data_IF_605849180802
#
_entry.id   IF_605849180802
#
_cell.length_a   1.000
_cell.length_b   1.000
_cell.length_c   1.000
_cell.angle_alpha   90.00
_cell.angle_beta   90.00
_cell.angle_gamma   90.00
#
_symmetry.space_group_name_H-M   'P 1'
#
loop_
_entity.id
_entity.type
_entity.pdbx_description
1 polymer ?
#
# COMPACT_ATOMS: atom_id res chain seq x y z
N UNK A 1 -5.81 -7.47 1.84
CA UNK A 1 -6.62 -7.33 2.66
C UNK A 1 -6.43 -6.96 4.24
N UNK A 2 -6.92 -6.19 4.96
CA UNK A 2 -6.69 -6.21 6.72
C UNK A 2 -7.84 -7.05 7.08
N UNK A 3 -7.46 -7.96 8.33
CA UNK A 3 -8.43 -8.64 8.83
C UNK A 3 -9.03 -7.36 9.45
N UNK A 4 -9.54 -6.29 9.68
CA UNK A 4 -10.58 -5.61 10.05
C UNK A 4 -11.63 -4.42 9.17
N UNK A 5 -11.42 -5.36 7.76
CA UNK A 5 -11.89 -5.04 6.69
C UNK A 5 -13.75 -5.59 6.99
N UNK A 6 -14.74 -4.77 6.46
CA UNK A 6 -15.49 -5.54 6.28
C UNK A 6 -16.46 -5.12 5.00
N UNK A 7 -16.48 -6.14 3.95
CA UNK A 7 -17.26 -6.43 2.84
C UNK A 7 -18.65 -6.22 2.73
N UNK A 8 -18.90 -4.72 2.50
CA UNK A 8 -20.77 -4.96 3.16
C UNK A 8 -21.55 -4.95 1.45
N UNK A 9 -22.66 -4.87 1.81
CA UNK A 9 -23.75 -5.19 0.33
C UNK A 9 -23.46 -3.73 -0.36
N UNK A 10 -22.78 -3.01 0.11
CA UNK A 10 -22.47 -1.72 -0.79
C UNK A 10 -21.09 -1.42 -1.33
N UNK A 11 -20.19 -2.53 -1.27
CA UNK A 11 -18.73 -3.15 -1.65
C UNK A 11 -19.23 -3.88 -2.94
N UNK A 12 -19.13 -3.09 -3.53
CA UNK A 12 -18.81 -3.77 -5.33
C UNK A 12 -17.70 -4.14 -5.98
N UNK A 13 -17.47 -5.54 -5.59
CA UNK A 13 -16.24 -6.28 -6.07
C UNK A 13 -16.45 -6.58 -7.59
N UNK A 14 -17.65 -6.42 -8.00
CA UNK A 14 -17.72 -7.07 -9.50
C UNK A 14 -17.52 -5.92 -10.26
N UNK A 15 -17.90 -4.80 -9.91
CA UNK A 15 -17.31 -3.36 -10.29
C UNK A 15 -15.70 -3.32 -10.89
N UNK A 16 -14.87 -3.53 -9.61
CA UNK A 16 -13.40 -3.70 -9.76
C UNK A 16 -13.03 -4.75 -10.55
N UNK A 17 -13.78 -6.25 -10.71
CA UNK A 17 -13.37 -7.15 -11.97
C UNK A 17 -13.81 -6.56 -13.29
N UNK A 18 -15.03 -5.46 -13.54
CA UNK A 18 -15.01 -4.75 -14.74
C UNK A 18 -13.80 -3.85 -15.17
N UNK A 19 -13.82 -3.16 -14.43
CA UNK A 19 -12.75 -2.30 -14.13
C UNK A 19 -11.11 -3.37 -14.91
N UNK A 20 -10.92 -4.24 -14.13
CA UNK A 20 -9.70 -4.30 -14.21
C UNK A 20 -9.54 -5.02 -15.63
N UNK A 21 -10.96 -5.88 -16.04
CA UNK A 21 -10.67 -6.71 -17.66
C UNK A 21 -10.96 -5.76 -18.21
N UNK A 22 -11.47 -4.58 -18.29
CA UNK A 22 -11.21 -3.49 -19.56
C UNK A 22 -10.08 -2.20 -19.48
N UNK A 23 -9.29 -2.48 -18.74
CA UNK A 23 -8.66 -1.26 -18.52
C UNK A 23 -7.22 -1.48 -19.11
N UNK A 24 -6.62 -2.74 -18.62
CA UNK A 24 -5.33 -3.26 -18.42
C UNK A 24 -4.70 -2.50 -18.24
N UNK A 25 -4.97 -2.34 -16.78
CA UNK A 25 -4.61 -1.90 -15.46
C UNK A 25 -4.35 -3.40 -14.92
N UNK A 26 -3.30 -4.19 -13.77
CA UNK A 26 -2.57 -4.68 -13.36
C UNK A 26 -3.00 -5.35 -11.82
N UNK A 27 -3.48 -3.49 -11.23
CA UNK A 27 -4.28 -3.67 -9.64
C UNK A 27 -5.53 -2.72 -9.76
N UNK A 28 -6.34 -2.93 -9.30
CA UNK A 28 -7.41 -2.17 -8.68
C UNK A 28 -8.38 -1.87 -7.61
N UNK A 29 -7.71 -0.75 -6.82
CA UNK A 29 -8.27 -0.37 -5.40
C UNK A 29 -9.10 0.21 -5.29
N UNK A 30 -9.99 -0.03 -3.82
CA UNK A 30 -11.23 0.72 -3.54
C UNK A 30 -10.45 1.65 -2.52
N UNK A 31 -11.43 2.28 -1.40
CA UNK A 31 -10.99 3.35 -0.70
C UNK A 31 -11.89 2.91 0.48
N UNK A 32 -11.47 3.65 1.32
CA UNK A 32 -12.45 3.24 2.70
C UNK A 32 -13.19 4.34 3.15
N UNK A 33 -14.24 3.96 3.80
CA UNK A 33 -15.43 4.84 4.16
C UNK A 33 -15.47 5.67 4.98
N UNK A 34 -14.33 5.70 5.82
CA UNK A 34 -14.06 6.60 6.63
C UNK A 34 -12.49 6.80 6.78
N UNK A 35 -12.07 7.30 5.77
CA UNK A 35 -10.66 7.85 5.59
C UNK A 35 -10.45 9.21 6.24
N UNK A 36 -9.18 9.02 7.67
CA UNK A 36 -8.66 9.84 7.65
C UNK A 36 -8.07 10.88 6.81
N UNK A 37 -7.70 10.58 5.75
CA UNK A 37 -7.29 11.17 4.12
C UNK A 37 -6.04 11.17 4.07
N UNK A 38 -5.14 11.64 5.10
CA UNK A 38 -3.88 11.77 5.51
C UNK A 38 -2.89 10.73 4.82
N UNK A 39 -3.05 9.51 5.12
CA UNK A 39 -2.12 8.28 4.00
C UNK A 39 -2.19 8.52 2.86
N UNK A 40 -3.87 8.40 1.96
CA UNK A 40 -4.09 8.40 1.19
C UNK A 40 -3.90 9.85 0.16
N UNK A 41 -3.55 10.23 0.95
CA UNK A 41 -3.07 11.49 -0.15
C UNK A 41 -1.69 11.81 -0.43
N UNK A 42 -1.03 10.77 -0.54
CA UNK A 42 0.45 10.60 -0.47
C UNK A 42 0.69 9.32 -1.74
N UNK A 43 -0.51 8.97 -2.09
CA UNK A 43 -0.25 7.56 -2.76
C UNK A 43 1.02 7.31 -4.31
N UNK A 44 1.60 8.40 -4.31
CA UNK A 44 2.92 8.43 -5.79
C UNK A 44 4.17 8.86 -5.00
N UNK A 45 4.91 7.62 -5.75
CA UNK A 45 6.58 8.03 -5.28
C UNK A 45 7.05 8.72 -6.26
N UNK A 46 7.76 9.81 -6.08
CA UNK A 46 9.07 10.82 -6.26
C UNK A 46 10.45 9.58 -5.89
N UNK A 47 10.88 9.22 -7.17
CA UNK A 47 12.05 8.96 -7.02
C UNK A 47 13.31 9.72 -7.83
N UNK A 48 14.50 9.97 -6.73
CA UNK A 48 15.44 10.70 -7.15
C UNK A 48 17.11 9.55 -7.23
N UNK A 49 17.35 9.99 -8.24
CA UNK A 49 18.50 9.78 -8.24
C UNK A 49 19.93 10.19 -7.61
N UNK A 50 20.61 9.23 -6.58
CA UNK A 50 21.98 10.02 -5.89
C UNK A 50 23.21 9.67 -6.35
N UNK A 51 24.65 10.06 -6.22
CA UNK A 51 25.83 9.02 -6.26
C UNK A 51 25.73 8.15 -5.62
N UNK A 52 24.79 7.81 -4.52
CA UNK A 52 24.75 6.69 -3.35
C UNK A 52 23.93 5.66 -4.08
N UNK A 53 22.64 6.18 -4.87
CA UNK A 53 21.98 5.06 -5.02
C UNK A 53 20.67 5.78 -4.87
N UNK A 54 19.41 5.40 -4.80
CA UNK A 54 18.20 6.04 -5.20
C UNK A 54 17.37 6.68 -3.74
N UNK A 55 16.72 7.99 -3.84
CA UNK A 55 15.84 8.21 -2.58
C UNK A 55 14.38 8.40 -3.31
N UNK A 56 13.32 7.97 -2.65
CA UNK A 56 11.95 8.21 -2.68
C UNK A 56 11.17 9.07 -1.52
N UNK A 57 10.35 9.73 -2.50
CA UNK A 57 9.67 10.58 -1.27
C UNK A 57 7.87 9.94 -1.67
N UNK A 58 7.16 10.17 -0.63
CA UNK A 58 5.64 10.28 -1.36
C UNK A 58 5.26 11.68 -1.32
N UNK A 59 4.56 11.82 -2.47
CA UNK A 59 3.83 12.88 -2.61
C UNK A 59 2.35 13.32 -3.40
N UNK A 60 1.26 13.92 -2.66
CA UNK A 60 0.24 14.22 -3.91
C UNK A 60 0.15 14.85 -5.14
N UNK A 61 0.08 13.66 -6.39
CA UNK A 61 0.30 14.25 -7.40
C UNK A 61 -0.77 14.52 -8.26
N UNK A 62 -0.95 15.45 -9.15
CA UNK A 62 -1.71 15.98 -10.25
C UNK A 62 -3.15 14.36 -10.53
N UNK A 63 -4.14 14.12 -10.51
CA UNK A 63 -4.82 13.28 -10.51
C UNK A 63 -4.30 12.99 -11.83
N UNK A 64 -4.25 11.93 -12.18
CA UNK A 64 -4.13 11.01 -13.52
C UNK A 64 -5.65 10.15 -13.82
N UNK A 65 -6.78 10.51 -14.35
CA UNK A 65 -7.51 9.91 -14.85
C UNK A 65 -7.47 8.43 -15.59
N UNK A 66 -8.82 7.66 -15.33
CA UNK A 66 -8.81 6.30 -16.03
C UNK A 66 -9.67 6.86 -17.06
N UNK A 67 -9.21 6.80 -18.19
CA UNK A 67 -10.70 6.82 -19.39
C UNK A 67 -11.68 6.38 -19.04
N UNK A 68 -12.93 6.71 -19.20
CA UNK A 68 -13.88 6.13 -19.22
C UNK A 68 -14.59 5.02 -17.65
N UNK A 69 -13.89 5.37 -16.73
CA UNK A 69 -14.28 5.60 -15.20
C UNK A 69 -14.27 6.86 -14.52
N UNK A 70 -15.02 7.32 -14.04
CA UNK A 70 -14.60 8.40 -13.46
C UNK A 70 -14.66 7.91 -11.86
N UNK A 71 -14.12 8.83 -10.90
CA UNK A 71 -13.37 8.51 -9.66
C UNK A 71 -12.46 6.95 -9.68
N UNK A 72 -11.95 7.13 -10.95
CA UNK A 72 -10.70 6.00 -11.09
C UNK A 72 -9.41 6.71 -11.22
N UNK A 73 -8.74 6.90 -10.24
CA UNK A 73 -7.21 7.50 -10.65
C UNK A 73 -5.66 6.27 -10.08
N UNK A 74 -4.80 6.47 -11.32
CA UNK A 74 -3.66 5.86 -11.11
C UNK A 74 -2.76 6.28 -10.08
N UNK A 75 -1.97 5.60 -9.54
CA UNK A 75 -1.27 5.47 -8.59
C UNK A 75 -0.10 4.72 -8.16
N UNK A 76 0.95 4.89 -7.52
CA UNK A 76 1.83 4.07 -7.46
C UNK A 76 1.65 2.93 -6.16
N UNK A 77 0.81 3.39 -5.20
CA UNK A 77 0.52 2.91 -3.78
C UNK A 77 -0.49 2.82 -3.59
N UNK A 78 -1.39 1.84 -3.25
CA UNK A 78 -2.92 1.94 -2.67
C UNK A 78 -2.69 1.18 -1.60
N UNK A 79 -4.13 1.47 -0.54
CA UNK A 79 -4.42 0.77 0.49
C UNK A 79 -4.29 -0.98 0.33
N UNK A 80 -4.17 -1.48 1.61
CA UNK A 80 -4.66 -2.99 1.21
C UNK A 80 -5.74 -3.26 0.92
N UNK A 81 -6.50 -3.12 0.20
CA UNK A 81 -8.73 -3.20 0.02
C UNK A 81 -8.06 -3.10 -1.86
N UNK A 82 -7.11 -4.26 -2.75
CA UNK A 82 -7.37 -4.53 -4.08
C UNK A 82 -7.82 -5.45 -4.49
N UNK A 83 -7.86 -5.88 -5.94
CA UNK A 83 -7.72 -6.76 -6.36
C UNK A 83 -6.81 -7.00 -7.48
N UNK A 84 -6.12 -7.93 -8.09
CA UNK A 84 -5.01 -8.12 -8.82
C UNK A 84 -4.56 -8.89 -9.67
N UNK A 85 -4.52 -8.70 -11.46
CA UNK A 85 -3.94 -9.78 -12.07
C UNK A 85 -3.12 -10.68 -11.71
N UNK A 86 -3.64 -11.78 -10.75
CA UNK A 86 -2.14 -13.21 -10.69
C UNK A 86 -1.06 -13.49 -11.84
N UNK A 87 -1.08 -12.97 -12.59
CA UNK A 87 0.00 -13.37 -13.98
C UNK A 87 0.48 -11.93 -14.28
N UNK A 88 0.54 -11.25 -13.54
CA UNK A 88 1.36 -9.51 -13.58
C UNK A 88 1.68 -9.68 -12.26
N UNK A 89 0.72 -8.87 -11.33
CA UNK A 89 0.67 -8.51 -10.14
C UNK A 89 1.72 -10.18 -9.44
N UNK A 90 1.48 -11.16 -9.49
CA UNK A 90 1.87 -12.32 -8.92
C UNK A 90 3.32 -12.90 -9.55
N UNK A 91 3.84 -12.01 -10.40
CA UNK A 91 5.44 -11.62 -10.12
C UNK A 91 6.50 -10.90 -9.65
N UNK A 92 5.54 -10.09 -9.11
CA UNK A 92 5.65 -9.27 -8.22
C UNK A 92 5.64 -9.72 -6.53
N UNK A 93 6.68 -9.81 -5.61
CA UNK A 93 6.72 -11.18 -5.08
C UNK A 93 6.87 -10.20 -3.95
N UNK A 94 6.38 -10.35 -2.50
CA UNK A 94 6.65 -9.59 -1.00
C UNK A 94 7.84 -10.85 -0.48
N UNK A 95 8.67 -9.85 0.13
CA UNK A 95 9.86 -10.62 0.35
C UNK A 95 9.62 -11.01 2.37
N UNK A 96 9.72 -12.04 2.64
CA UNK A 96 9.21 -12.41 3.77
C UNK A 96 10.32 -11.77 4.82
N UNK A 97 11.24 -11.02 4.56
CA UNK A 97 12.32 -10.57 5.91
C UNK A 97 11.08 -8.91 5.89
N UNK A 98 10.39 -8.47 5.30
CA UNK A 98 9.52 -7.19 5.53
C UNK A 98 8.12 -7.65 6.49
N UNK A 99 8.26 -8.69 7.70
CA UNK A 99 7.31 -9.30 8.38
C UNK A 99 5.80 -8.23 8.80
N UNK A 100 6.56 -6.94 8.60
CA UNK A 100 5.29 -6.06 9.39
C UNK A 100 4.96 -4.53 8.21
N UNK A 101 6.30 -4.27 7.39
CA UNK A 101 6.44 -3.35 5.92
C UNK A 101 6.09 -3.93 4.77
N UNK A 102 5.64 -5.26 4.28
CA UNK A 102 5.80 -5.77 3.11
C UNK A 102 4.49 -5.21 2.04
N UNK A 103 4.07 -4.45 2.60
CA UNK A 103 2.81 -4.03 2.20
C UNK A 103 3.76 -2.91 1.08
N UNK A 104 4.50 -1.56 1.56
CA UNK A 104 5.39 -0.75 0.81
C UNK A 104 6.32 -1.21 -0.26
N UNK A 105 6.71 -2.46 0.12
CA UNK A 105 7.96 -2.97 -0.07
C UNK A 105 7.57 -3.56 -1.88
N UNK A 106 6.25 -4.25 -1.65
CA UNK A 106 5.60 -4.55 -3.00
C UNK A 106 5.00 -3.29 -3.87
N UNK A 107 4.98 -2.38 -3.40
CA UNK A 107 4.43 -1.11 -4.05
C UNK A 107 5.81 -0.68 -4.84
N UNK A 108 7.25 -0.25 -4.09
CA UNK A 108 8.08 0.29 -4.46
C UNK A 108 8.52 -0.95 -5.78
N UNK A 109 8.43 -2.19 -5.57
CA UNK A 109 9.17 -3.39 -6.49
C UNK A 109 8.09 -3.31 -7.62
N UNK A 110 7.08 -2.90 -7.51
CA UNK A 110 6.06 -2.75 -8.46
C UNK A 110 5.99 -1.41 -9.58
N UNK A 111 6.97 -0.66 -9.09
CA UNK A 111 7.28 0.50 -10.20
C UNK A 111 7.85 0.14 -11.39
N UNK A 112 7.02 0.76 -12.60
CA UNK A 112 7.67 -0.01 -14.21
C UNK A 112 7.31 -1.32 -14.38
N UNK A 113 6.38 -2.26 -13.65
CA UNK A 113 6.14 -3.41 -13.75
C UNK A 113 4.62 -3.61 -14.01
N UNK A 114 3.73 -3.06 -12.96
CA UNK A 114 2.15 -2.70 -12.62
C UNK A 114 2.03 -1.61 -13.13
N UNK A 115 0.61 -1.36 -13.64
CA UNK A 115 -0.17 -0.30 -13.79
C UNK A 115 -1.55 -0.76 -12.38
N UNK A 116 -1.06 0.68 -11.75
CA UNK A 116 -2.48 0.66 -10.48
C UNK A 116 -3.01 1.52 -10.63
N UNK A 117 -4.01 1.63 -10.71
CA UNK A 117 -5.32 2.47 -10.07
C UNK A 117 -5.97 2.44 -9.02
N UNK A 118 -6.76 3.54 -8.36
CA UNK A 118 -7.51 3.26 -6.78
C UNK A 118 -8.53 4.34 -7.34
N UNK A 119 -10.15 3.65 -6.99
CA UNK A 119 -11.34 4.25 -7.92
C UNK A 119 -12.27 4.35 -6.61
N UNK A 120 -13.00 5.81 -6.59
CA UNK A 120 -13.94 6.05 -5.10
C UNK A 120 -14.90 5.03 -4.93
N UNK A 121 -15.19 4.31 -6.68
CA UNK A 121 -16.77 4.11 -6.42
C UNK A 121 -16.62 3.24 -5.77
N UNK A 122 -15.65 2.45 -5.26
CA UNK A 122 -15.82 0.67 -4.54
C UNK A 122 -15.19 1.66 -3.21
N UNK A 123 -16.31 1.02 -1.99
CA UNK A 123 -15.98 1.30 -0.65
C UNK A 123 -15.96 0.25 0.15
N UNK A 124 -14.88 -0.20 1.17
CA UNK A 124 -14.77 -1.28 2.26
C UNK A 124 -14.93 -0.25 3.77
N UNK A 125 -15.42 -0.74 4.60
CA UNK A 125 -15.84 -0.11 5.80
C UNK A 125 -14.20 -0.79 6.45
N UNK A 126 -13.84 -0.46 8.05
CA UNK A 126 -13.14 -0.80 8.83
C UNK A 126 -13.80 -0.82 9.95
N UNK A 127 -13.91 -1.95 10.93
CA UNK A 127 -14.57 -2.50 12.25
C UNK A 127 -13.52 -2.96 13.34
N UNK A 128 -12.31 -2.26 13.64
CA UNK A 128 -11.45 -3.00 14.34
C UNK A 128 -12.14 -2.63 15.68
N UNK A 129 -13.07 -2.55 16.04
CA UNK A 129 -13.67 -3.33 17.96
C UNK A 129 -14.42 -4.40 17.67
N UNK A 130 -15.40 -4.41 16.34
CA UNK A 130 -15.98 -5.46 16.54
C UNK A 130 -15.41 -6.71 16.39
N UNK A 131 -13.68 -6.76 15.69
CA UNK A 131 -12.93 -7.74 15.29
C UNK A 131 -12.50 -8.16 16.53
N UNK A 132 -12.11 -8.98 17.22
CA UNK A 132 -11.00 -9.06 18.43
C UNK A 132 -9.17 -9.01 17.79
N UNK A 133 -9.18 -8.83 16.72
CA UNK A 133 -8.07 -7.98 15.90
C UNK A 133 -7.38 -6.91 16.62
N UNK A 134 -7.27 -6.41 17.90
CA UNK A 134 -6.63 -5.71 19.05
C UNK A 134 -6.29 -6.41 20.25
N UNK A 135 -6.42 -7.75 20.37
CA UNK A 135 -6.59 -8.59 21.51
C UNK A 135 -4.87 -8.48 21.70
N UNK A 136 -4.91 -8.64 22.71
CA UNK A 136 -3.09 -8.24 23.81
C UNK A 136 -1.90 -9.44 22.74
N UNK A 137 -3.09 -10.62 22.62
CA UNK A 137 -2.46 -12.18 22.02
C UNK A 137 -2.17 -11.59 20.54
N UNK A 138 -2.86 -10.68 20.04
CA UNK A 138 -2.94 -10.43 18.22
C UNK A 138 -1.59 -9.48 18.40
N UNK A 139 -1.78 -8.17 19.11
CA UNK A 139 -1.03 -6.87 19.15
C UNK A 139 0.17 -7.83 19.29
N UNK A 140 0.68 -8.79 19.83
CA UNK A 140 2.31 -9.41 19.72
C UNK A 140 3.11 -10.00 18.48
N UNK A 141 2.12 -10.07 17.76
CA UNK A 141 2.35 -10.25 15.77
C UNK A 141 2.30 -9.32 15.28
N UNK A 142 1.41 -8.20 15.89
CA UNK A 142 0.94 -6.91 14.84
C UNK A 142 1.83 -6.07 15.11
N UNK A 143 2.88 -5.62 16.14
CA UNK A 143 3.98 -5.22 17.00
C UNK A 143 4.63 -5.95 17.65
N UNK A 144 5.69 -6.97 17.01
CA UNK A 144 6.75 -7.48 17.50
C UNK A 144 7.82 -6.63 18.10
N UNK A 145 8.19 -5.69 17.89
CA UNK A 145 9.29 -4.52 18.34
C UNK A 145 8.97 -4.00 19.36
N UNK A 146 8.63 -4.66 20.28
CA UNK A 146 8.23 -4.42 21.63
C UNK A 146 9.52 -3.50 23.14
N UNK A 147 10.21 -2.97 21.95
CA UNK A 147 11.18 -2.04 22.61
C UNK A 147 11.83 -1.01 21.66
N UNK A 148 12.39 0.15 22.56
CA UNK A 148 13.35 1.14 21.77
C UNK A 148 14.40 0.08 21.30
N UNK A 149 14.99 -0.69 21.39
CA UNK A 149 16.35 -1.29 20.73
C UNK A 149 15.88 -2.09 19.67
N UNK A 150 14.48 -3.44 19.98
CA UNK A 150 14.16 -4.16 18.86
C UNK A 150 13.33 -3.05 17.67
N UNK A 151 13.06 -1.96 17.98
CA UNK A 151 12.45 -1.03 16.89
C UNK A 151 13.54 -0.44 16.31
N UNK A 152 15.14 -0.14 16.92
CA UNK A 152 15.63 0.05 16.54
C UNK A 152 16.84 -0.65 15.43
N UNK A 153 17.15 -1.90 15.53
CA UNK A 153 17.37 -3.58 15.27
C UNK A 153 16.53 -3.82 13.73
N UNK A 154 15.43 -3.89 13.91
CA UNK A 154 14.22 -3.69 12.73
C UNK A 154 14.25 -2.76 11.65
N UNK A 155 14.52 -1.41 12.09
CA UNK A 155 15.16 0.01 11.24
C UNK A 155 15.75 -0.35 10.40
N UNK A 156 17.16 -0.93 11.32
CA UNK A 156 18.30 -1.10 10.27
C UNK A 156 18.46 -1.60 9.45
N UNK A 157 17.75 -3.06 10.29
CA UNK A 157 17.33 -4.34 8.91
C UNK A 157 16.63 -4.00 7.70
N UNK A 158 15.51 -3.13 8.20
CA UNK A 158 14.27 -2.88 6.57
C UNK A 158 15.61 -1.82 5.82
N UNK A 159 16.28 -0.89 6.51
CA UNK A 159 16.90 0.20 5.66
C UNK A 159 18.48 -0.64 5.10
N UNK A 160 18.42 -1.61 5.45
CA UNK A 160 19.81 -2.44 5.06
C UNK A 160 19.06 -3.23 3.78
N UNK A 161 17.94 -3.96 3.73
CA UNK A 161 17.46 -4.77 3.04
C UNK A 161 16.88 -3.77 1.65
N UNK A 162 16.41 -2.40 1.87
CA UNK A 162 15.86 -1.45 0.85
C UNK A 162 17.17 -1.09 -0.17
N UNK A 163 18.42 -0.72 0.71
CA UNK A 163 19.53 -0.97 0.05
C UNK A 163 20.10 -2.20 -0.75
N UNK A 164 20.00 -3.06 -0.14
CA UNK A 164 20.46 -4.46 -1.14
C UNK A 164 20.03 -4.79 -1.85
N UNK A 165 18.65 -4.42 -2.00
CA UNK A 165 17.92 -5.01 -2.88
C UNK A 165 17.11 -3.94 -3.83
N UNK A 166 16.89 -2.89 -3.74
CA UNK A 166 16.50 -1.76 -4.86
C UNK A 166 16.96 -0.78 -4.28
N UNK A 167 18.49 -0.74 -4.34
CA UNK A 167 19.22 0.46 -4.14
C UNK A 167 19.10 1.73 -3.35
N UNK A 168 18.29 1.81 -2.80
CA UNK A 168 17.51 2.93 -1.94
C UNK A 168 18.49 3.04 -1.12
N UNK A 169 18.46 4.43 -0.66
CA UNK A 169 19.29 4.72 0.47
C UNK A 169 18.79 5.98 1.28
N UNK A 170 17.66 6.56 1.10
CA UNK A 170 17.09 7.39 1.90
C UNK A 170 15.81 7.58 1.29
N UNK A 171 14.40 7.58 2.05
CA UNK A 171 13.05 7.58 2.29
C UNK A 171 12.18 8.58 3.03
N UNK A 172 11.16 9.72 2.49
CA UNK A 172 10.67 10.10 3.20
C UNK A 172 9.71 9.85 3.10
N UNK A 173 8.90 9.69 3.94
CA UNK A 173 7.07 9.06 4.24
C UNK A 173 6.43 10.32 4.94
N UNK A 174 5.54 11.11 4.29
CA UNK A 174 4.45 11.74 4.44
C UNK A 174 3.48 10.77 5.60
N UNK A 175 4.28 10.80 7.24
CA UNK A 175 3.00 10.17 7.75
C UNK A 175 2.86 11.56 8.28
N UNK A 176 1.52 11.75 8.92
CA UNK A 176 1.36 12.26 10.42
C UNK A 176 2.05 11.89 11.48
N UNK A 177 3.03 12.17 11.51
CA UNK A 177 3.61 11.41 13.17
C UNK A 177 2.16 11.76 13.93
N UNK A 178 1.62 10.48 14.42
CA UNK A 178 0.15 10.78 15.57
C UNK A 178 1.77 10.67 16.82
N UNK A 179 1.69 11.64 17.19
CA UNK A 179 1.95 12.21 18.84
C UNK A 179 0.99 11.66 19.65
#
# INVERSE_FOLDING_TARGET
MDDDFVVEKTTDLEHMVEIIENTGYDVIAGVLEKDDDSWAKFNNFDITRTEQGFCYSRRETDPLPLPGYDGCMAMDLVRNFFIARTATAGKVRMDPHFITTGHKEFFIDSIGKLRIAECNSVVVSHDPEGCDGRTEEYNQYRFPEKTPELQSEYEERVTRLWHHRSFIKCYQEQFPVYQ
#
